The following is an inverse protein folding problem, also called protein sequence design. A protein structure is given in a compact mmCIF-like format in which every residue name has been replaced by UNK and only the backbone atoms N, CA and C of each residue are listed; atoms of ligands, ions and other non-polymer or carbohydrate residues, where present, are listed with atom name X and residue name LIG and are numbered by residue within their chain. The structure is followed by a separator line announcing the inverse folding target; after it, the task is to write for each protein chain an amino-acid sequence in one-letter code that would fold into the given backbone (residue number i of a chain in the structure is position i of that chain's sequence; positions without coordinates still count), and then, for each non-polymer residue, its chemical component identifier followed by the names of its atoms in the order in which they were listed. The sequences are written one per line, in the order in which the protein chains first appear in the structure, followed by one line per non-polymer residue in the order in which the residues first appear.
data_IF_235192484978
#
_entry.id   IF_235192484978
#
_cell.length_a   1.000
_cell.length_b   1.000
_cell.length_c   1.000
_cell.angle_alpha   90.00
_cell.angle_beta   90.00
_cell.angle_gamma   90.00
#
_symmetry.space_group_name_H-M   'P 1'
#
loop_
_entity.id
_entity.type
_entity.pdbx_description
1 polymer ?
#
# COMPACT_ATOMS: atom_id res chain seq x y z
N UNK A 1 12.19 -19.00 4.90
CA UNK A 1 11.64 -17.95 3.68
C UNK A 1 11.36 -18.81 2.60
N UNK A 2 10.28 -19.01 2.48
CA UNK A 2 9.46 -20.02 1.77
C UNK A 2 8.69 -18.39 0.29
N UNK A 3 9.58 -18.61 -0.66
CA UNK A 3 9.37 -17.67 -1.44
C UNK A 3 8.47 -18.19 -2.70
N UNK A 4 7.10 -17.57 -3.04
CA UNK A 4 6.38 -18.40 -4.00
C UNK A 4 5.98 -17.39 -4.70
N UNK A 5 7.00 -18.15 -5.74
CA UNK A 5 6.31 -17.70 -7.16
C UNK A 5 5.95 -18.81 -8.34
N UNK A 6 5.00 -17.53 -9.31
CA UNK A 6 3.75 -18.41 -10.54
C UNK A 6 3.03 -19.11 -10.07
N UNK A 7 1.75 -18.46 -9.48
CA UNK A 7 0.83 -18.55 -9.96
C UNK A 7 -0.44 -17.30 -9.42
N UNK A 8 -1.49 -17.26 -10.44
CA UNK A 8 -2.41 -15.78 -9.98
C UNK A 8 -2.78 -16.22 -8.06
N UNK A 9 -1.83 -15.97 -7.24
CA UNK A 9 -1.83 -15.67 -5.50
C UNK A 9 -3.02 -14.95 -5.60
N UNK A 10 -4.57 -15.42 -5.40
CA UNK A 10 -5.23 -14.51 -5.01
C UNK A 10 -4.82 -14.71 -2.75
N UNK A 11 -4.18 -13.43 -2.86
CA UNK A 11 -3.59 -12.95 -1.50
C UNK A 11 -4.87 -13.11 -0.53
N UNK A 12 -6.10 -13.75 -0.65
CA UNK A 12 -7.12 -14.03 0.48
C UNK A 12 -6.88 -14.69 1.11
N UNK A 13 -5.44 -15.72 0.92
CA UNK A 13 -5.16 -15.96 2.14
C UNK A 13 -3.89 -15.88 3.11
N UNK A 14 -2.95 -15.04 2.38
CA UNK A 14 -2.14 -14.27 3.47
C UNK A 14 -2.64 -13.64 4.39
N UNK A 15 -3.22 -13.34 5.16
CA UNK A 15 -3.99 -12.93 6.10
C UNK A 15 -3.11 -13.05 7.69
N UNK A 16 -1.86 -13.71 7.38
CA UNK A 16 -1.28 -13.37 8.81
C UNK A 16 0.11 -13.70 9.62
N UNK A 17 1.16 -13.38 8.11
CA UNK A 17 2.74 -14.14 8.18
C UNK A 17 3.35 -12.46 8.66
N UNK A 18 4.25 -12.57 9.85
CA UNK A 18 5.53 -11.54 9.73
C UNK A 18 6.50 -11.75 8.66
N UNK A 19 6.80 -10.81 8.34
CA UNK A 19 7.42 -10.79 6.82
C UNK A 19 7.15 -11.77 6.16
N UNK A 20 7.12 -10.99 4.72
CA UNK A 20 6.77 -12.24 4.00
C UNK A 20 7.62 -11.39 2.16
N UNK A 21 7.85 -12.03 1.17
CA UNK A 21 7.81 -11.40 0.05
C UNK A 21 6.84 -11.51 -0.99
N UNK A 22 6.71 -10.78 -1.46
CA UNK A 22 5.52 -10.63 -2.79
C UNK A 22 5.91 -10.04 -3.74
N UNK A 23 6.21 -11.45 -4.63
CA UNK A 23 6.98 -10.83 -5.99
C UNK A 23 6.29 -11.11 -7.30
N UNK A 24 6.40 -10.43 -8.53
CA UNK A 24 5.70 -10.19 -9.33
C UNK A 24 4.49 -11.48 -9.59
N UNK A 25 3.47 -10.30 -9.17
CA UNK A 25 2.17 -11.49 -8.82
C UNK A 25 1.03 -10.44 -8.85
N UNK A 26 -0.14 -10.87 -9.57
CA UNK A 26 -1.12 -10.06 -9.91
C UNK A 26 -2.28 -10.68 -8.54
N UNK A 27 -2.49 -9.47 -8.22
CA UNK A 27 -3.95 -9.30 -6.77
C UNK A 27 -4.40 -8.64 -6.83
N UNK A 28 -5.89 -9.12 -7.29
CA UNK A 28 -6.98 -8.86 -7.95
C UNK A 28 -8.54 -9.17 -7.24
N UNK A 29 -9.47 -8.81 -7.29
CA UNK A 29 -11.09 -8.87 -6.96
C UNK A 29 -10.91 -9.45 -5.84
N UNK A 30 -9.84 -8.79 -4.85
CA UNK A 30 -10.25 -9.11 -3.23
C UNK A 30 -11.07 -8.11 -2.66
N UNK A 31 -12.07 -8.51 -2.08
CA UNK A 31 -13.19 -7.72 -1.39
C UNK A 31 -12.80 -7.15 -0.24
N UNK A 32 -11.39 -6.60 0.30
CA UNK A 32 -10.23 -5.84 1.01
C UNK A 32 -9.23 -5.59 0.13
N UNK A 33 -8.42 -5.24 1.54
CA UNK A 33 -6.96 -4.75 0.49
C UNK A 33 -6.49 -5.67 0.18
N UNK A 34 -5.52 -5.55 -1.29
CA UNK A 34 -4.52 -6.21 -2.11
C UNK A 34 -3.64 -7.03 -0.97
N UNK A 35 -2.80 -6.19 -0.20
CA UNK A 35 -1.74 -6.68 0.44
C UNK A 35 -2.05 -5.87 2.14
N UNK A 36 -2.25 -6.75 3.02
CA UNK A 36 -2.15 -6.40 4.49
C UNK A 36 -1.06 -6.90 5.35
N UNK A 37 -0.18 -5.65 6.10
CA UNK A 37 0.62 -6.06 7.06
C UNK A 37 0.46 -6.07 8.35
N UNK A 38 -0.21 -7.27 9.12
CA UNK A 38 -0.57 -7.10 10.52
C UNK A 38 0.24 -7.32 11.57
N UNK A 39 1.86 -7.38 11.75
CA UNK A 39 2.86 -8.26 12.19
C UNK A 39 4.06 -6.84 12.22
N UNK A 40 4.87 -7.11 13.34
CA UNK A 40 6.31 -7.01 12.68
C UNK A 40 6.86 -7.69 11.99
N UNK A 41 7.53 -6.83 10.86
CA UNK A 41 8.07 -7.40 9.93
C UNK A 41 8.52 -6.57 8.60
N UNK A 42 9.64 -7.70 8.05
CA UNK A 42 10.46 -6.49 7.09
C UNK A 42 9.80 -7.70 5.56
N UNK A 43 8.86 -6.34 4.92
CA UNK A 43 8.10 -6.92 3.76
C UNK A 43 8.76 -5.94 2.16
N UNK A 44 8.71 -7.45 1.57
CA UNK A 44 9.77 -7.33 0.46
C UNK A 44 8.33 -6.79 -0.98
N UNK A 45 7.92 -6.13 -1.31
CA UNK A 45 6.69 -5.93 -2.42
C UNK A 45 7.07 -5.38 -3.83
N UNK A 46 7.62 -6.49 -4.58
CA UNK A 46 8.07 -6.01 -5.97
C UNK A 46 7.53 -6.65 -7.33
N UNK A 47 7.36 -5.07 -7.69
CA UNK A 47 6.98 -5.95 -9.29
C UNK A 47 5.53 -6.91 -9.48
N UNK A 48 4.70 -5.96 -8.52
CA UNK A 48 3.70 -6.73 -8.94
C UNK A 48 2.36 -6.02 -9.88
N UNK A 49 1.24 -6.62 -9.99
CA UNK A 49 -0.20 -5.58 -10.38
C UNK A 49 -1.18 -5.73 -9.29
N UNK A 50 -1.47 -4.92 -8.72
CA UNK A 50 -2.17 -4.81 -7.17
C UNK A 50 -3.57 -4.18 -8.13
N UNK A 51 -4.82 -4.42 -8.68
CA UNK A 51 -5.55 -3.57 -8.99
C UNK A 51 -7.23 -3.97 -8.70
N UNK A 52 -8.59 -3.77 -8.42
CA UNK A 52 -9.67 -4.28 -8.29
C UNK A 52 -10.00 -4.91 -7.16
N UNK A 53 -8.99 -4.38 -5.79
CA UNK A 53 -9.29 -4.90 -4.53
C UNK A 53 -10.41 -3.99 -4.07
N UNK A 54 -11.44 -4.28 -3.02
CA UNK A 54 -12.44 -3.19 -2.47
C UNK A 54 -11.39 -2.40 -1.24
N UNK A 55 -10.49 -2.18 -1.01
CA UNK A 55 -9.98 -1.63 0.07
C UNK A 55 -8.54 -0.69 -0.62
N UNK A 56 -7.37 -0.64 0.34
CA UNK A 56 -6.44 -0.24 -0.38
C UNK A 56 -5.14 -1.26 -1.36
N UNK A 57 -4.32 -0.96 -1.80
CA UNK A 57 -3.97 -1.77 -3.30
C UNK A 57 -2.83 -2.52 -1.84
N UNK A 58 -2.13 -1.48 -1.05
CA UNK A 58 -0.88 -1.89 -0.04
C UNK A 58 -1.69 -1.33 1.32
N UNK A 59 -1.90 -2.36 2.39
CA UNK A 59 -2.13 -1.43 3.65
C UNK A 59 -1.15 -1.78 4.50
N UNK A 60 -0.09 -1.11 5.07
CA UNK A 60 1.42 -1.60 6.18
C UNK A 60 0.79 -0.24 7.54
N UNK A 61 -0.84 0.23 7.92
CA UNK A 61 -0.99 1.00 9.13
C UNK A 61 -1.09 0.11 10.02
N UNK A 62 -1.44 -0.65 9.77
CA UNK A 62 -1.82 -1.75 11.34
C UNK A 62 -0.99 -2.68 11.81
N UNK A 63 0.31 -2.76 11.37
CA UNK A 63 1.23 -3.72 12.58
C UNK A 63 0.44 -3.57 13.80
N UNK A 64 0.32 -4.60 14.72
CA UNK A 64 0.19 -4.25 16.33
C UNK A 64 1.02 -3.47 17.10
N UNK A 65 1.59 -3.87 18.08
CA UNK A 65 2.64 -3.42 18.60
C UNK A 65 4.34 -3.53 18.19
N UNK A 66 4.18 -3.87 16.91
CA UNK A 66 5.53 -3.71 16.45
C UNK A 66 5.86 -2.99 15.38
N UNK A 67 7.03 -2.78 15.15
CA UNK A 67 7.34 -1.50 13.76
C UNK A 67 7.45 -2.87 12.46
N UNK A 68 6.77 -2.08 11.22
CA UNK A 68 6.91 -2.23 9.73
C UNK A 68 7.63 -1.68 9.41
N UNK A 69 8.66 -2.74 8.35
CA UNK A 69 9.69 -1.82 7.33
C UNK A 69 9.34 -2.88 6.38
N UNK A 70 10.31 -1.89 5.11
CA UNK A 70 10.25 -2.71 3.66
C UNK A 70 10.32 -2.26 2.36
N UNK A 71 10.44 -2.91 1.62
CA UNK A 71 10.69 -2.26 -0.32
C UNK A 71 9.77 -2.25 -0.54
N UNK A 72 8.67 -1.29 -1.33
CA UNK A 72 7.48 -1.32 -2.07
C UNK A 72 8.45 -1.00 -3.57
N UNK A 73 8.68 -1.71 -4.54
CA UNK A 73 8.83 -1.10 -5.34
C UNK A 73 8.47 -1.77 -7.00
N UNK A 74 8.61 -1.10 -7.75
CA UNK A 74 8.58 -1.22 -9.40
C UNK A 74 6.77 -2.32 -9.44
N UNK A 75 5.81 -1.59 -8.42
CA UNK A 75 4.64 -2.28 -8.24
C UNK A 75 3.36 -1.21 -9.32
N UNK A 76 2.90 -1.97 -9.82
CA UNK A 76 1.27 -1.47 -10.99
C UNK A 76 0.21 -1.26 -9.79
N UNK A 77 -0.02 -0.39 -9.02
CA UNK A 77 -1.17 -0.12 -8.12
C UNK A 77 -2.11 0.60 -8.23
N UNK A 78 -3.15 -0.09 -8.41
CA UNK A 78 -4.30 0.61 -8.85
C UNK A 78 -4.63 0.91 -10.74
N UNK A 79 -3.44 -0.46 -11.41
CA UNK A 79 -3.61 -0.62 -12.23
C UNK A 79 -3.00 -2.39 -12.92
N UNK A 80 -2.78 -2.19 -14.13
CA UNK A 80 -1.84 -3.31 -14.47
C UNK A 80 -1.00 -3.17 -15.29
N UNK A 81 0.23 -3.89 -16.21
CA UNK A 81 1.13 -3.82 -17.21
C UNK A 81 0.70 -2.95 -17.79
N UNK A 82 -0.38 -3.61 -18.73
CA UNK A 82 -1.44 -2.81 -19.89
C UNK A 82 -2.06 -1.31 -19.87
N UNK A 83 -1.94 -0.65 -18.23
CA UNK A 83 -2.99 0.60 -17.95
C UNK A 83 -4.13 0.39 -18.00
N UNK A 84 -4.68 -0.73 -18.05
CA UNK A 84 -6.29 -0.99 -18.03
C UNK A 84 -6.91 -2.15 -16.48
N UNK A 85 -6.09 -1.45 -15.74
CA UNK A 85 -6.77 -2.28 -14.55
C UNK A 85 -7.61 -1.15 -13.93
N UNK A 86 -8.71 -1.62 -13.10
CA UNK A 86 -9.81 -1.07 -12.26
C UNK A 86 -9.14 -1.06 -11.03
N UNK A 87 -9.37 0.67 -10.87
CA UNK A 87 -8.68 1.00 -9.66
C UNK A 87 -8.69 0.17 -7.86
N UNK A 88 -8.14 0.22 -7.06
CA UNK A 88 -8.26 0.12 -5.93
C UNK A 88 -9.92 0.59 -5.39
N UNK A 89 -10.30 0.23 -4.26
CA UNK A 89 -11.49 0.93 -3.59
C UNK A 89 -11.20 1.89 -2.67
N UNK A 90 -9.90 2.04 -2.07
CA UNK A 90 -9.27 3.17 -1.58
C UNK A 90 -7.97 4.07 -1.77
N UNK A 91 -7.19 3.44 -1.19
CA UNK A 91 -5.44 4.29 -1.42
C UNK A 91 -4.86 3.07 -2.29
N UNK A 92 -3.79 3.70 -3.15
CA UNK A 92 -2.71 2.98 -3.91
C UNK A 92 -1.87 2.06 -2.39
N UNK A 93 -1.16 3.64 -1.41
CA UNK A 93 -0.46 2.80 -1.04
C UNK A 93 -0.60 3.34 0.86
N UNK A 94 -0.77 2.84 1.96
CA UNK A 94 -0.97 3.34 2.87
C UNK A 94 -0.63 2.92 4.33
N UNK A 95 0.49 3.75 4.60
CA UNK A 95 1.23 3.92 6.07
C UNK A 95 1.26 4.39 7.18
N UNK A 96 1.23 4.06 8.17
CA UNK A 96 0.68 4.62 9.61
C UNK A 96 1.78 4.58 10.67
N UNK A 97 1.52 4.88 11.98
CA UNK A 97 1.36 4.72 13.23
C UNK A 97 2.86 4.06 12.94
N UNK A 98 3.16 3.06 12.99
CA UNK A 98 4.09 1.71 13.20
C UNK A 98 5.02 1.53 11.42
N UNK A 99 4.41 1.95 10.19
CA UNK A 99 5.36 1.76 9.21
C UNK A 99 6.38 2.36 9.57
N UNK A 100 7.34 1.95 9.54
CA UNK A 100 8.95 2.82 10.01
C UNK A 100 9.77 2.02 9.69
N UNK A 101 10.71 3.05 8.41
CA UNK A 101 11.53 2.52 7.28
C UNK A 101 11.00 2.21 6.05
N UNK A 102 9.96 2.10 5.76
CA UNK A 102 9.35 1.71 4.19
C UNK A 102 9.96 2.79 3.39
N UNK A 103 10.34 2.17 2.37
CA UNK A 103 10.96 2.65 1.05
C UNK A 103 9.94 2.15 0.08
N UNK A 104 9.15 3.37 -0.60
CA UNK A 104 8.33 3.23 -1.35
C UNK A 104 9.54 3.95 -2.98
N UNK A 105 9.36 2.64 -4.28
CA UNK A 105 10.35 3.66 -5.49
C UNK A 105 9.64 2.91 -6.44
N UNK A 106 9.55 3.32 -7.76
CA UNK A 106 9.55 3.25 -9.18
C UNK A 106 8.38 2.38 -9.11
N UNK A 107 6.66 2.78 -7.94
CA UNK A 107 5.62 2.12 -8.55
C UNK A 107 4.89 3.01 -9.37
N UNK A 108 4.05 2.73 -9.96
CA UNK A 108 3.10 3.64 -10.61
C UNK A 108 1.47 2.89 -10.28
N UNK A 109 0.96 4.71 -9.78
CA UNK A 109 -0.20 3.89 -8.86
C UNK A 109 -1.48 4.83 -9.11
N UNK A 110 -2.13 4.25 -9.97
CA UNK A 110 -3.06 5.33 -10.70
C UNK A 110 -4.70 4.66 -10.50
N UNK A 111 -5.55 5.04 -11.10
CA UNK A 111 -6.96 4.85 -10.88
C UNK A 111 -7.72 4.44 -9.07
N UNK A 112 -6.77 4.29 -8.47
CA UNK A 112 -7.41 4.61 -6.89
C UNK A 112 -8.66 5.18 -6.71
N UNK A 113 -9.62 4.76 -6.00
CA UNK A 113 -10.57 5.78 -5.70
C UNK A 113 -10.21 6.61 -4.16
N UNK A 114 -8.94 6.81 -3.73
CA UNK A 114 -8.53 7.53 -2.82
C UNK A 114 -7.00 7.78 -3.27
N UNK A 115 -6.34 8.41 -2.58
CA UNK A 115 -4.96 8.89 -2.59
C UNK A 115 -4.08 8.05 -3.04
N UNK A 116 -3.12 8.27 -4.35
CA UNK A 116 -2.26 7.70 -4.49
C UNK A 116 -1.51 6.56 -3.44
N UNK A 117 -0.83 7.57 -2.74
CA UNK A 117 -0.04 7.55 -1.08
C UNK A 117 -0.86 8.18 -0.40
N UNK A 118 -0.86 7.69 0.70
CA UNK A 118 -1.99 8.28 1.85
C UNK A 118 -0.51 7.62 3.59
N UNK A 119 0.21 8.76 3.60
CA UNK A 119 0.69 8.87 4.91
C UNK A 119 -0.37 9.30 6.01
N UNK A 120 -0.10 8.27 7.11
CA UNK A 120 -1.10 8.40 8.61
C UNK A 120 -0.29 9.26 9.89
N UNK A 121 -0.85 9.87 10.39
CA UNK A 121 0.07 9.90 12.05
C UNK A 121 1.98 10.40 12.02
N UNK A 122 2.49 9.96 12.64
CA UNK A 122 3.84 9.83 12.36
C UNK A 122 4.99 9.04 11.05
N UNK A 123 4.40 8.30 10.19
CA UNK A 123 4.81 7.68 8.90
C UNK A 123 5.55 8.56 8.66
N UNK A 124 5.84 10.03 8.12
CA UNK A 124 6.35 10.88 7.29
C UNK A 124 7.82 10.91 7.64
N UNK A 125 8.44 10.25 9.40
CA UNK A 125 9.45 10.86 9.42
C UNK A 125 10.45 9.75 9.13
N UNK A 126 9.93 8.72 8.82
CA UNK A 126 10.87 7.49 8.73
C UNK A 126 10.64 6.46 7.48
N UNK A 127 9.75 6.66 6.45
CA UNK A 127 9.27 5.93 5.47
C UNK A 127 10.35 7.47 4.23
N UNK A 128 10.05 6.68 3.15
CA UNK A 128 11.12 7.01 2.06
C UNK A 128 10.13 7.13 1.03
N UNK A 129 9.39 7.70 0.12
CA UNK A 129 8.28 7.96 -0.48
C UNK A 129 9.73 8.44 -2.27
N UNK A 130 10.19 7.66 -3.21
CA UNK A 130 10.88 8.12 -4.26
C UNK A 130 10.37 7.84 -5.45
N UNK A 131 9.90 8.88 -6.42
CA UNK A 131 10.11 8.02 -8.03
C UNK A 131 9.07 7.58 -8.76
N UNK A 132 7.28 7.46 -7.48
CA UNK A 132 6.16 6.87 -7.60
C UNK A 132 5.77 8.07 -8.96
N UNK A 133 4.85 7.53 -9.89
CA UNK A 133 4.11 7.98 -10.15
C UNK A 133 2.70 8.27 -9.50
N UNK A 134 2.03 8.89 -9.69
CA UNK A 134 0.40 8.79 -9.40
C UNK A 134 -0.11 9.46 -10.25
N UNK A 135 -1.75 9.29 -10.32
CA UNK A 135 -2.25 10.00 -11.24
C UNK A 135 -3.70 9.47 -10.34
N UNK A 136 -4.13 10.60 -9.78
CA UNK A 136 -5.75 10.05 -9.07
C UNK A 136 -6.91 9.85 -10.08
N UNK A 137 -7.91 9.07 -9.71
CA UNK A 137 -8.85 9.28 -10.80
C UNK A 137 -9.40 11.23 -10.76
N UNK A 138 -10.13 11.42 -11.50
CA UNK A 138 -10.62 12.70 -11.75
C UNK A 138 -11.42 13.25 -11.05
N UNK A 139 -11.30 13.61 -9.73
CA UNK A 139 -12.37 14.62 -8.62
C UNK A 139 -11.50 15.33 -7.81
N UNK A 140 -11.40 16.71 -7.85
CA UNK A 140 -10.83 17.62 -7.48
C UNK A 140 -10.99 17.66 -5.64
N UNK A 141 -9.59 17.25 -5.31
CA UNK A 141 -8.94 16.71 -3.96
C UNK A 141 -8.95 15.78 -3.73
N UNK A 142 -8.50 14.57 -4.64
CA UNK A 142 -7.42 13.40 -4.42
C UNK A 142 -5.89 13.95 -4.90
N UNK A 143 -4.64 13.52 -3.86
CA UNK A 143 -3.71 13.64 -4.11
C UNK A 143 -2.64 12.75 -4.20
N UNK A 144 -1.86 13.01 -5.32
CA UNK A 144 -0.75 12.29 -5.67
C UNK A 144 0.09 11.45 -4.53
N UNK A 145 0.41 12.21 -3.61
CA UNK A 145 0.60 12.09 -2.02
C UNK A 145 -0.27 13.11 -0.93
N UNK A 146 -1.17 12.42 0.03
CA UNK A 146 -1.90 13.28 0.67
C UNK A 146 -0.91 13.35 2.20
N UNK A 147 -0.33 14.33 2.70
CA UNK A 147 0.37 14.35 4.28
C UNK A 147 -1.06 14.75 4.85
N UNK A 148 -1.51 13.84 5.70
CA UNK A 148 -2.03 14.31 6.69
C UNK A 148 -1.88 14.20 8.07
N UNK A 149 -0.82 14.75 8.54
CA UNK A 149 0.24 14.49 9.73
C UNK A 149 -0.39 16.00 10.48
N UNK A 150 -2.05 16.64 10.58
CA UNK A 150 -2.44 17.43 11.19
C UNK A 150 -3.71 17.30 11.52
N UNK A 151 -4.16 16.03 11.05
CA UNK A 151 -6.14 15.89 11.61
C UNK A 151 -5.50 15.68 12.83
N UNK A 152 -5.29 16.22 14.22
CA UNK A 152 -5.90 16.10 15.78
C UNK A 152 -6.70 15.07 16.03
N UNK A 153 -5.52 13.48 16.39
CA UNK A 153 -6.61 12.87 17.25
C UNK A 153 -7.55 13.26 17.91
N UNK A 154 -8.91 13.84 18.36
CA UNK A 154 -9.68 13.44 18.63
C UNK A 154 -9.23 13.47 20.71
N UNK A 155 -8.35 15.17 20.49
CA UNK A 155 -7.69 15.57 21.97
C UNK A 155 -9.16 16.59 22.47
N UNK A 156 -9.54 16.45 23.82
CA UNK A 156 -10.29 17.54 24.57
C UNK A 156 -9.25 18.39 24.20
N UNK A 157 -9.92 19.78 24.29
CA UNK A 157 -9.90 21.01 24.66
C UNK A 157 -9.55 21.17 25.56
N UNK A 158 -7.99 21.82 26.13
CA UNK A 158 -7.94 22.34 27.73
C UNK A 158 -9.02 23.27 27.76
#
# INVERSE_FOLDING_TARGET
MTGFSGAAITVNEMTNVSGFEVLRSKIYGNGGDGIRGLDDGAYRIEENEIYANGGDGIDLSEAGSGSVSGLIAGNYIGTNASGTGSGNGSHGIRLGRNSEGVVARNNRIWNNSGDGVRLTQDALKKNRITTDSTQPYYQAGLNAFRNNAGEPSNQPRP
#
